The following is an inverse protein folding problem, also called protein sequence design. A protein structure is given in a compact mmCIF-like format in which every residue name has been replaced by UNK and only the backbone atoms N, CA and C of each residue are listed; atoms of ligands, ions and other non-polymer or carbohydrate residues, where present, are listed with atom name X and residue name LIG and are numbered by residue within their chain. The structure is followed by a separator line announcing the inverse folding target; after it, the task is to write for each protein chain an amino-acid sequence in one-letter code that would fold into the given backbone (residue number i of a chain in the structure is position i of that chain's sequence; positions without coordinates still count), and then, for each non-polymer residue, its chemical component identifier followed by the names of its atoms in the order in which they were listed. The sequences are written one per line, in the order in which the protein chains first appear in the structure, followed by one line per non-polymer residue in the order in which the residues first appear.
data_IF_229413870630
#
_entry.id   IF_229413870630
#
_cell.length_a   1.000
_cell.length_b   1.000
_cell.length_c   1.000
_cell.angle_alpha   90.00
_cell.angle_beta   90.00
_cell.angle_gamma   90.00
#
_symmetry.space_group_name_H-M   'P 1'
#
loop_
_entity.id
_entity.type
_entity.pdbx_description
1 polymer ?
#
# COMPACT_ATOMS: atom_id res chain seq x y z
N UNK A 1 30.95 -47.11 -1.45
CA UNK A 1 30.11 -46.57 -0.35
C UNK A 1 31.26 -45.44 0.08
N UNK A 2 31.00 -44.00 -0.36
CA UNK A 2 29.59 -43.05 -0.55
C UNK A 2 30.47 -42.21 -1.02
N UNK A 3 29.85 -41.47 -2.23
CA UNK A 3 29.88 -40.34 -3.17
C UNK A 3 30.33 -39.65 -2.84
N UNK A 4 31.19 -38.75 -3.69
CA UNK A 4 31.80 -37.55 -3.79
C UNK A 4 30.79 -36.61 -4.16
N UNK A 5 30.54 -35.43 -3.60
CA UNK A 5 30.04 -34.50 -4.50
C UNK A 5 30.69 -32.87 -3.55
N UNK A 6 31.57 -32.30 -4.03
CA UNK A 6 31.68 -31.18 -4.01
C UNK A 6 30.58 -29.97 -4.75
N UNK A 7 29.81 -29.50 -3.86
CA UNK A 7 28.74 -28.81 -4.66
C UNK A 7 29.47 -27.04 -3.79
N UNK A 8 29.84 -26.71 -4.36
CA UNK A 8 29.87 -25.58 -4.92
C UNK A 8 28.50 -24.62 -4.74
N UNK A 9 27.77 -24.89 -3.78
CA UNK A 9 26.95 -23.41 -3.28
C UNK A 9 27.41 -21.83 -2.69
N UNK A 10 27.95 -21.17 -3.82
CA UNK A 10 28.15 -19.94 -3.37
C UNK A 10 26.85 -19.47 -2.69
N UNK A 11 26.95 -19.19 -1.44
CA UNK A 11 26.16 -18.13 -0.83
C UNK A 11 26.52 -16.89 -0.69
N UNK A 12 26.59 -16.45 -2.21
CA UNK A 12 26.15 -15.24 -2.30
C UNK A 12 24.79 -14.41 -2.05
N UNK A 13 25.08 -13.76 -0.88
CA UNK A 13 23.92 -13.71 -0.53
C UNK A 13 22.41 -13.24 -1.11
N UNK A 14 21.72 -14.92 0.15
CA UNK A 14 20.10 -14.33 0.04
C UNK A 14 20.13 -13.04 1.09
N UNK A 15 19.71 -12.14 0.30
CA UNK A 15 18.94 -11.24 1.26
C UNK A 15 18.22 -11.58 1.66
N UNK A 16 17.90 -11.68 2.72
CA UNK A 16 16.83 -11.81 3.59
C UNK A 16 16.16 -10.52 3.39
N UNK A 17 15.73 -9.99 2.22
CA UNK A 17 14.78 -9.77 2.57
C UNK A 17 13.21 -10.02 2.78
N UNK A 18 12.93 -10.23 3.80
CA UNK A 18 11.86 -10.99 4.08
C UNK A 18 10.67 -10.53 2.63
N UNK A 19 10.38 -11.88 2.50
CA UNK A 19 8.90 -11.25 1.32
C UNK A 19 7.89 -10.71 2.19
N UNK A 20 7.95 -9.58 1.63
CA UNK A 20 6.82 -9.24 1.91
C UNK A 20 5.54 -9.19 1.05
N UNK A 21 4.44 -10.19 1.74
CA UNK A 21 3.55 -10.65 1.12
C UNK A 21 1.71 -9.82 1.25
N UNK A 22 1.73 -9.89 0.05
CA UNK A 22 0.44 -9.32 0.52
C UNK A 22 -0.79 -10.07 1.39
N UNK A 23 -1.51 -9.97 1.65
CA UNK A 23 -2.43 -10.39 2.19
C UNK A 23 -4.32 -10.19 1.47
N UNK A 24 -4.11 -10.93 1.25
CA UNK A 24 -5.93 -11.07 0.43
C UNK A 24 -7.12 -10.72 0.68
N UNK A 25 -7.89 -10.00 0.46
CA UNK A 25 -9.17 -9.14 1.45
C UNK A 25 -8.66 -8.49 2.69
N UNK A 26 -7.90 -8.10 2.69
CA UNK A 26 -7.21 -7.44 4.03
C UNK A 26 -7.86 -5.57 3.83
N UNK A 27 -7.90 -4.83 2.71
CA UNK A 27 -8.33 -3.81 2.28
C UNK A 27 -9.89 -3.94 2.89
N UNK A 28 -10.21 -4.86 2.52
CA UNK A 28 -12.07 -4.71 3.14
C UNK A 28 -12.17 -4.61 4.84
N UNK A 29 -11.31 -5.31 5.20
CA UNK A 29 -11.10 -5.42 6.44
C UNK A 29 -11.21 -4.21 7.15
N UNK A 30 -9.81 -3.56 6.27
CA UNK A 30 -9.09 -2.55 7.15
C UNK A 30 -10.59 -1.13 6.35
N UNK A 31 -11.15 -1.19 5.47
CA UNK A 31 -12.43 0.13 5.42
C UNK A 31 -13.50 -0.20 6.50
N UNK A 32 -13.63 -1.77 6.58
CA UNK A 32 -14.63 -1.87 7.83
C UNK A 32 -14.91 -1.97 8.76
N UNK A 33 -13.10 -1.25 8.96
CA UNK A 33 -12.62 -0.80 11.02
C UNK A 33 -12.59 0.50 10.49
N UNK A 34 -12.79 1.43 9.68
CA UNK A 34 -12.79 3.11 9.69
C UNK A 34 -13.90 3.75 10.85
N UNK A 35 -15.16 3.27 10.64
CA UNK A 35 -16.01 3.92 11.61
C UNK A 35 -15.91 3.49 12.95
N UNK A 36 -15.66 2.33 13.40
CA UNK A 36 -15.71 1.91 14.57
C UNK A 36 -15.11 2.69 15.70
N UNK A 37 -14.26 3.57 15.43
CA UNK A 37 -13.80 3.64 16.81
C UNK A 37 -13.31 2.84 17.94
N UNK A 38 -13.53 1.75 17.69
CA UNK A 38 -13.06 0.56 18.82
C UNK A 38 -11.54 0.74 18.79
N UNK A 39 -11.13 1.06 19.21
CA UNK A 39 -9.45 0.69 19.88
C UNK A 39 -9.64 -0.92 20.61
N UNK A 40 -9.71 -2.04 19.45
CA UNK A 40 -9.63 -3.17 20.21
C UNK A 40 -8.26 -3.57 20.73
N UNK A 41 -8.48 -3.57 21.79
CA UNK A 41 -7.32 -4.02 22.88
C UNK A 41 -6.77 -5.07 21.73
N UNK A 42 -5.52 -4.88 21.22
CA UNK A 42 -4.55 -6.06 20.67
C UNK A 42 -4.17 -5.95 19.12
N UNK A 43 -2.71 -4.69 19.35
CA UNK A 43 -1.67 -4.78 18.28
C UNK A 43 -2.20 -4.03 16.70
N UNK A 44 -2.19 -2.83 16.70
CA UNK A 44 -2.01 -2.12 15.36
C UNK A 44 -1.00 -3.04 14.37
N UNK A 45 -1.62 -3.81 13.91
CA UNK A 45 -0.88 -4.82 12.80
C UNK A 45 -0.86 -3.85 11.65
N UNK A 46 0.21 -3.08 11.51
CA UNK A 46 -0.06 -2.82 9.64
C UNK A 46 0.26 -3.50 9.01
N UNK A 47 -1.08 -2.83 8.08
CA UNK A 47 -1.06 -3.85 6.55
C UNK A 47 -0.16 -3.32 5.42
N UNK A 48 0.04 -4.14 4.70
CA UNK A 48 0.88 -4.43 4.29
C UNK A 48 -0.18 -4.34 2.81
N UNK A 49 -0.34 -3.00 1.84
CA UNK A 49 -0.39 -2.85 0.72
C UNK A 49 0.52 -2.20 -0.19
N UNK A 50 0.00 -2.35 -1.82
CA UNK A 50 1.04 -2.25 -3.06
C UNK A 50 0.47 -0.88 -3.24
N UNK A 51 0.74 0.19 -3.74
CA UNK A 51 0.72 1.58 -4.67
C UNK A 51 0.93 1.57 -6.31
N UNK A 52 -0.45 0.93 -6.93
CA UNK A 52 -0.64 0.99 -8.73
C UNK A 52 -1.61 1.99 -9.02
N UNK A 53 -1.79 3.07 -8.75
CA UNK A 53 -1.94 4.46 -9.36
C UNK A 53 -1.62 5.43 -8.92
N UNK A 54 -1.29 6.48 -9.14
CA UNK A 54 -1.19 7.31 -8.86
C UNK A 54 -2.16 8.84 -9.55
N UNK A 55 -2.72 9.62 -9.20
CA UNK A 55 -3.64 10.67 -9.49
C UNK A 55 -3.38 12.05 -9.17
N UNK A 56 -3.01 12.88 -9.79
CA UNK A 56 -2.70 14.22 -9.11
C UNK A 56 -3.86 14.80 -8.42
N UNK A 57 -3.99 15.29 -7.31
CA UNK A 57 -5.49 15.93 -6.94
C UNK A 57 -5.33 17.67 -7.22
N UNK A 58 -5.72 18.13 -8.53
CA UNK A 58 -5.22 19.08 -9.37
C UNK A 58 -6.83 20.27 -8.63
N UNK A 59 -6.95 21.30 -8.17
CA UNK A 59 -7.43 22.39 -7.89
C UNK A 59 -8.01 22.94 -9.51
N UNK A 60 -8.68 22.48 -10.20
CA UNK A 60 -8.92 23.14 -11.99
C UNK A 60 -7.64 23.25 -12.59
N UNK A 61 -7.50 24.92 -13.26
CA UNK A 61 -6.56 25.43 -14.20
C UNK A 61 -4.83 25.19 -13.38
N UNK A 62 -4.79 25.46 -12.36
CA UNK A 62 -3.61 25.38 -11.54
C UNK A 62 -3.12 24.93 -11.06
N UNK A 63 -1.95 24.35 -11.29
CA UNK A 63 -0.92 23.43 -10.70
C UNK A 63 -0.27 23.44 -9.16
N UNK A 64 -0.70 24.84 -8.64
CA UNK A 64 -1.05 24.95 -7.46
C UNK A 64 -2.09 26.33 -6.55
N UNK A 65 -2.57 25.76 -5.23
CA UNK A 65 -1.93 24.92 -4.51
C UNK A 65 -2.26 23.81 -4.85
N UNK A 66 -1.47 22.80 -4.87
CA UNK A 66 -1.50 20.76 -5.40
C UNK A 66 -2.60 20.58 -4.12
N UNK A 67 -4.15 19.80 -4.05
CA UNK A 67 -4.86 19.11 -3.27
C UNK A 67 -4.54 17.92 -2.81
N UNK A 68 -2.85 17.86 -3.33
CA UNK A 68 -2.32 16.27 -2.79
C UNK A 68 -2.46 15.13 -4.19
N UNK A 69 -2.79 14.14 -3.48
CA UNK A 69 -2.40 12.74 -4.60
C UNK A 69 -3.80 12.06 -4.14
N UNK A 70 -4.81 11.37 -5.24
CA UNK A 70 -5.40 10.04 -4.89
C UNK A 70 -4.39 9.04 -5.50
N UNK A 71 -4.38 8.15 -4.91
CA UNK A 71 -3.52 6.75 -4.61
C UNK A 71 -4.21 5.74 -4.73
N UNK A 72 -4.48 4.40 -6.06
CA UNK A 72 -4.95 3.41 -6.06
C UNK A 72 -3.91 2.31 -5.23
N UNK A 73 -4.76 1.79 -4.37
CA UNK A 73 -3.57 1.10 -3.16
C UNK A 73 -4.39 -0.60 -3.28
N UNK A 74 -3.40 -1.72 -3.37
CA UNK A 74 -3.77 -2.95 -3.83
C UNK A 74 -3.23 -4.12 -2.42
N UNK A 75 -4.27 -4.54 -2.35
CA UNK A 75 -3.98 -5.68 -1.57
C UNK A 75 -3.72 -7.15 -2.30
N UNK A 76 -3.65 -7.37 -3.20
CA UNK A 76 -3.39 -8.45 -4.54
C UNK A 76 -5.03 -8.94 -5.20
N UNK A 77 -6.22 -8.48 -4.10
CA UNK A 77 -7.34 -9.23 -4.40
C UNK A 77 -8.63 -8.34 -4.58
N UNK A 78 -8.30 -6.77 -3.98
CA UNK A 78 -8.90 -5.52 -4.04
C UNK A 78 -7.98 -4.65 -3.98
N UNK A 79 -8.62 -3.73 -4.93
CA UNK A 79 -8.19 -2.10 -4.68
C UNK A 79 -8.96 -0.88 -4.50
N UNK A 80 -8.65 0.26 -3.91
CA UNK A 80 -9.43 1.08 -3.65
C UNK A 80 -8.77 2.49 -3.94
N UNK A 81 -9.31 3.36 -4.00
CA UNK A 81 -8.06 4.95 -4.26
C UNK A 81 -8.45 5.15 -2.45
N UNK A 82 -7.66 6.25 -2.39
CA UNK A 82 -7.59 6.54 -1.00
C UNK A 82 -6.33 8.21 -1.36
N UNK A 83 -6.18 9.03 -0.39
CA UNK A 83 -5.63 9.95 -0.28
C UNK A 83 -4.45 10.00 0.80
N UNK A 84 -3.79 10.31 0.98
CA UNK A 84 -2.25 10.84 2.16
C UNK A 84 -2.99 11.77 2.76
N UNK A 85 -2.31 12.11 4.18
CA UNK A 85 -2.17 13.68 4.96
C UNK A 85 -1.49 14.20 4.27
N UNK A 86 -1.73 15.66 4.56
CA UNK A 86 -1.07 16.55 4.06
C UNK A 86 0.82 16.51 4.34
N UNK A 87 1.27 15.93 5.68
CA UNK A 87 2.40 15.74 5.85
C UNK A 87 3.41 14.99 5.16
N UNK A 88 2.18 13.36 4.79
CA UNK A 88 2.86 12.24 4.08
C UNK A 88 2.82 12.62 2.16
N UNK A 89 2.38 13.78 2.06
CA UNK A 89 2.39 14.16 0.22
C UNK A 89 3.92 14.20 0.17
N UNK A 90 4.49 14.41 0.93
CA UNK A 90 6.40 14.66 0.48
C UNK A 90 6.99 13.60 0.10
N UNK A 91 5.95 12.03 0.64
CA UNK A 91 6.80 10.58 0.22
C UNK A 91 6.49 10.70 -1.65
N UNK A 92 5.79 11.00 -1.90
CA UNK A 92 5.38 11.44 -3.31
C UNK A 92 6.35 12.05 -4.19
N UNK A 93 6.20 13.39 -3.67
CA UNK A 93 7.02 14.46 -4.47
C UNK A 93 8.63 13.72 -3.72
N UNK A 94 9.05 13.48 -3.25
CA UNK A 94 10.11 12.82 -2.59
C UNK A 94 10.55 11.47 -3.51
N UNK A 95 9.71 11.09 -4.33
CA UNK A 95 9.80 9.61 -4.99
C UNK A 95 10.23 8.65 -3.64
N UNK A 96 9.63 8.57 -2.20
CA UNK A 96 9.80 7.51 -1.71
C UNK A 96 8.85 6.70 -1.57
N UNK A 97 7.76 7.10 -2.04
CA UNK A 97 6.07 6.55 -1.97
C UNK A 97 5.42 6.52 -3.73
N UNK A 98 5.82 5.30 -4.43
CA UNK A 98 5.61 5.61 -5.59
C UNK A 98 4.87 4.03 -6.56
N UNK A 99 4.87 4.11 -7.65
CA UNK A 99 3.94 2.66 -8.32
C UNK A 99 4.78 1.79 -8.02
N UNK A 100 4.09 0.34 -7.79
CA UNK A 100 5.04 -0.63 -7.33
C UNK A 100 5.49 -0.53 -6.21
N UNK A 101 5.55 0.05 -5.30
CA UNK A 101 5.59 0.53 -3.91
C UNK A 101 5.02 0.02 -2.72
N UNK A 102 5.73 -1.24 -2.56
CA UNK A 102 4.89 -1.57 -1.18
C UNK A 102 5.19 -0.85 -0.22
N UNK A 103 3.87 -0.58 1.00
CA UNK A 103 4.36 -0.21 2.24
C UNK A 103 3.55 -0.63 3.24
N UNK A 104 3.59 -0.39 4.36
CA UNK A 104 2.41 -0.99 5.63
C UNK A 104 1.73 0.85 5.54
N UNK A 105 0.37 0.28 6.14
CA UNK A 105 -0.29 1.44 6.84
C UNK A 105 -0.88 0.75 8.25
N UNK A 106 -1.15 2.15 9.19
CA UNK A 106 -1.76 1.91 10.40
C UNK A 106 -3.50 1.63 10.33
N UNK A 107 -3.86 2.37 9.78
CA UNK A 107 -5.23 2.46 9.44
C UNK A 107 -5.81 3.47 8.18
N UNK A 108 -7.13 3.48 8.29
CA UNK A 108 -7.71 4.02 7.34
C UNK A 108 -8.66 5.24 8.13
N UNK A 109 -8.86 6.41 7.83
CA UNK A 109 -10.05 7.74 8.43
C UNK A 109 -10.92 7.77 7.29
N UNK A 110 -11.98 8.26 7.59
CA UNK A 110 -13.34 9.09 7.52
C UNK A 110 -12.48 10.28 6.33
N UNK A 111 -12.79 10.27 4.95
CA UNK A 111 -12.23 11.07 3.89
C UNK A 111 -13.48 11.50 3.19
N UNK A 112 -13.63 12.61 2.14
CA UNK A 112 -13.88 13.61 1.29
C UNK A 112 -13.07 13.29 0.44
N UNK A 113 -13.04 13.07 -0.88
CA UNK A 113 -14.05 11.76 -1.93
C UNK A 113 -13.73 10.68 -1.27
N UNK A 114 -12.37 10.84 -1.08
CA UNK A 114 -12.15 8.92 -0.39
C UNK A 114 -11.37 9.14 0.76
N UNK A 115 -11.03 7.81 1.53
CA UNK A 115 -10.33 7.56 2.91
C UNK A 115 -9.02 8.10 3.03
N UNK A 116 -8.45 8.60 3.83
CA UNK A 116 -7.65 8.93 4.37
C UNK A 116 -6.44 7.76 5.15
N UNK A 117 -4.97 7.99 4.53
CA UNK A 117 -4.74 6.83 5.52
C UNK A 117 -3.67 7.53 6.37
N UNK A 118 -3.65 6.55 7.18
CA UNK A 118 -2.68 7.17 8.80
C UNK A 118 -1.43 6.33 8.96
N UNK A 119 -0.45 6.59 9.08
CA UNK A 119 1.03 5.81 9.45
C UNK A 119 1.14 5.19 8.37
N UNK A 120 1.32 5.82 6.95
CA UNK A 120 2.32 5.00 5.98
C UNK A 120 3.79 5.13 6.38
N UNK A 121 4.06 3.66 6.02
CA UNK A 121 5.50 3.50 5.98
C UNK A 121 6.67 2.85 4.67
N UNK A 122 6.50 3.41 3.72
CA UNK A 122 7.39 3.05 2.24
C UNK A 122 7.89 1.81 2.96
N UNK A 123 8.16 0.72 1.60
CA UNK A 123 9.48 -0.18 2.06
C UNK A 123 10.43 0.25 0.88
N UNK A 124 11.57 0.05 1.18
CA UNK A 124 12.45 0.12 -0.08
C UNK A 124 12.31 -0.81 -1.12
N UNK A 125 12.27 0.04 -2.52
CA UNK A 125 12.15 -1.03 -3.92
C UNK A 125 10.55 -0.84 -4.35
N UNK A 126 10.88 -1.55 -5.61
CA UNK A 126 9.49 -1.37 -6.58
C UNK A 126 9.35 -2.74 -7.04
N UNK A 127 8.30 -2.81 -7.14
CA UNK A 127 7.59 -4.69 -7.44
C UNK A 127 6.61 -4.66 -8.35
N UNK A 128 6.21 -5.56 -8.84
CA UNK A 128 5.86 -6.12 -10.47
C UNK A 128 4.49 -5.74 -9.59
N UNK A 129 2.91 -6.06 -10.07
CA UNK A 129 2.07 -5.73 -9.69
C UNK A 129 1.46 -7.11 -9.62
N UNK A 130 0.86 -7.41 -7.94
CA UNK A 130 0.26 -8.67 -7.72
C UNK A 130 -0.72 -8.58 -8.08
N UNK A 131 -1.25 -9.89 -8.13
CA UNK A 131 -2.36 -10.37 -8.93
C UNK A 131 -3.51 -9.11 -9.86
N UNK A 132 -4.51 -9.71 -9.77
CA UNK A 132 -5.58 -8.80 -10.53
C UNK A 132 -6.68 -8.06 -9.76
N UNK A 133 -6.64 -7.07 -8.93
CA UNK A 133 -7.41 -6.66 -7.77
C UNK A 133 -8.34 -6.01 -8.43
N UNK A 134 -9.84 -6.40 -7.87
CA UNK A 134 -10.98 -5.79 -8.04
C UNK A 134 -11.50 -4.53 -7.29
N UNK A 135 -11.69 -3.92 -8.11
CA UNK A 135 -12.26 -2.39 -7.59
C UNK A 135 -13.28 -2.40 -7.01
N UNK A 136 -12.62 -1.83 -5.37
CA UNK A 136 -13.89 -1.54 -4.18
C UNK A 136 -15.06 -0.58 -4.69
N UNK A 137 -14.71 0.37 -5.06
CA UNK A 137 -15.27 1.61 -5.39
C UNK A 137 -16.37 1.32 -6.79
N UNK A 138 -15.58 0.83 -7.55
CA UNK A 138 -16.85 0.45 -8.37
C UNK A 138 -18.24 -1.12 -7.84
N UNK A 139 -17.45 -1.58 -6.98
CA UNK A 139 -18.70 -2.39 -6.09
C UNK A 139 -19.81 -1.43 -5.37
N UNK A 140 -19.27 -0.34 -5.22
CA UNK A 140 -20.43 0.64 -3.89
C UNK A 140 -21.27 1.31 -5.20
N UNK A 141 -21.48 1.36 -6.54
CA UNK A 141 -22.69 1.48 -7.39
C UNK A 141 -23.26 0.86 -7.22
N UNK A 142 -25.17 0.87 -6.83
CA UNK A 142 -25.86 0.07 -7.58
C UNK A 142 -26.13 0.07 -8.87
#
# INVERSE_FOLDING_TARGET
FFILSVVNFNLTLFNFQEMASLTPRVLIKLLQTMDTNIKVRGEYRSVLLQVISIVPALAGSELWPNQGFFIKVSDSSHSTYVSLKNEDNELILSNKLGLGQFFYVDKLEAGTPVPVMVGVRPISGRHPFVGNPKDLMQMLVP
#
